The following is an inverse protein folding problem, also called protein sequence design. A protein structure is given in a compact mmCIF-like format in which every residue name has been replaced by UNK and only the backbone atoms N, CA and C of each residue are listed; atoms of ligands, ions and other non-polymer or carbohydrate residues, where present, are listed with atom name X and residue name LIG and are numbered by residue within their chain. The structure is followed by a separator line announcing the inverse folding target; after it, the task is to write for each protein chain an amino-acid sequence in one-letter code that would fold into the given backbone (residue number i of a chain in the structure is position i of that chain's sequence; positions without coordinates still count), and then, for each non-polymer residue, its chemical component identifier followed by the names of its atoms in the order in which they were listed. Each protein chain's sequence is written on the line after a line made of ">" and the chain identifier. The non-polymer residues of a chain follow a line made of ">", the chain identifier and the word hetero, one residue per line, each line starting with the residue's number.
data_IF_661547770840
#
_entry.id   IF_661547770840
#
_cell.length_a   1.000
_cell.length_b   1.000
_cell.length_c   1.000
_cell.angle_alpha   90.00
_cell.angle_beta   90.00
_cell.angle_gamma   90.00
#
_symmetry.space_group_name_H-M   'P 1'
#
loop_
_entity.id
_entity.type
_entity.pdbx_description
1 polymer ?
#
# COMPACT_ATOMS: atom_id res chain seq x y z
N UNK A 1 12.77 10.79 -23.80
CA UNK A 1 11.52 10.14 -24.06
C UNK A 1 12.23 8.70 -23.69
N UNK A 2 12.27 8.35 -22.63
CA UNK A 2 12.77 7.20 -21.82
C UNK A 2 12.44 5.95 -22.57
N UNK A 3 12.85 5.14 -22.90
CA UNK A 3 12.39 3.65 -23.39
C UNK A 3 11.62 2.78 -22.06
N UNK A 4 10.71 2.23 -21.81
CA UNK A 4 10.46 1.25 -21.20
C UNK A 4 10.84 0.53 -21.33
N UNK A 5 12.29 -0.05 -20.68
CA UNK A 5 12.62 -1.27 -21.28
C UNK A 5 12.11 -2.81 -20.75
N UNK A 6 12.05 -3.62 -21.08
CA UNK A 6 11.00 -4.91 -21.60
C UNK A 6 11.71 -5.97 -19.98
N UNK A 7 13.07 -6.13 -19.60
CA UNK A 7 12.91 -6.56 -18.02
C UNK A 7 12.51 -6.43 -16.88
N UNK A 8 12.08 -5.28 -16.73
CA UNK A 8 11.07 -4.91 -15.71
C UNK A 8 9.97 -5.52 -15.03
N UNK A 9 8.97 -6.10 -16.66
CA UNK A 9 8.15 -6.46 -16.50
C UNK A 9 7.88 -8.57 -16.28
N UNK A 10 9.50 -8.80 -16.79
CA UNK A 10 9.53 -10.08 -16.32
C UNK A 10 10.20 -10.28 -15.28
N UNK A 11 10.45 -8.91 -14.53
CA UNK A 11 11.29 -9.33 -12.87
C UNK A 11 9.82 -9.08 -11.86
N UNK A 12 8.78 -8.37 -12.65
CA UNK A 12 7.55 -8.41 -12.03
C UNK A 12 6.93 -9.85 -12.21
N UNK A 13 6.76 -10.13 -12.92
CA UNK A 13 6.26 -11.74 -13.37
C UNK A 13 7.10 -12.84 -12.45
N UNK A 14 8.13 -12.92 -12.21
CA UNK A 14 8.81 -14.02 -11.74
C UNK A 14 8.48 -13.50 -10.47
N UNK A 15 8.36 -11.96 -9.43
CA UNK A 15 8.35 -11.64 -8.41
C UNK A 15 7.21 -12.35 -7.83
N UNK A 16 5.88 -11.84 -8.73
CA UNK A 16 4.51 -12.21 -8.78
C UNK A 16 4.36 -13.87 -8.86
N UNK A 17 4.91 -14.65 -9.48
CA UNK A 17 5.43 -16.19 -9.63
C UNK A 17 5.31 -16.62 -8.22
N UNK A 18 6.85 -15.79 -8.09
CA UNK A 18 7.62 -16.55 -6.52
C UNK A 18 6.71 -15.82 -5.52
N UNK A 19 5.41 -14.98 -5.41
CA UNK A 19 4.96 -14.27 -4.34
C UNK A 19 3.99 -15.48 -4.39
N UNK A 20 2.95 -15.64 -5.18
CA UNK A 20 1.86 -16.44 -5.72
C UNK A 20 2.07 -17.88 -5.49
N UNK A 21 3.80 -18.55 -5.68
CA UNK A 21 3.89 -20.15 -5.62
C UNK A 21 4.32 -20.15 -3.85
N UNK A 22 4.87 -18.99 -3.14
CA UNK A 22 5.26 -19.47 -1.85
C UNK A 22 3.61 -18.97 -1.16
N UNK A 23 2.72 -18.64 -1.56
CA UNK A 23 1.69 -17.92 -1.09
C UNK A 23 0.71 -19.60 -1.73
N UNK A 24 0.96 -20.06 -2.81
CA UNK A 24 0.02 -21.24 -2.86
C UNK A 24 0.62 -22.58 -2.18
N UNK A 25 2.05 -22.53 -1.88
CA UNK A 25 2.27 -23.51 -0.75
C UNK A 25 1.68 -23.12 0.68
N UNK A 26 0.89 -22.39 0.87
CA UNK A 26 0.55 -21.92 1.84
C UNK A 26 -0.90 -22.32 1.74
N UNK A 27 -1.05 -22.02 0.80
CA UNK A 27 -2.96 -21.96 0.20
C UNK A 27 -3.35 -23.45 -0.14
N UNK A 28 -2.61 -24.53 -0.52
CA UNK A 28 -2.28 -26.04 -0.30
C UNK A 28 -3.22 -26.35 0.43
N UNK A 29 -2.31 -25.83 2.27
CA UNK A 29 -2.77 -26.40 3.71
C UNK A 29 -4.09 -25.94 3.71
N UNK A 30 -4.91 -24.78 2.94
CA UNK A 30 -6.15 -24.19 2.73
C UNK A 30 -7.16 -24.62 2.07
N UNK A 31 -6.51 -25.22 1.13
CA UNK A 31 -7.27 -25.50 -0.14
C UNK A 31 -8.01 -27.29 -0.07
N UNK A 32 -7.37 -27.82 0.80
CA UNK A 32 -8.00 -29.03 1.49
C UNK A 32 -9.27 -29.12 1.70
N UNK A 33 -9.85 -28.05 2.45
CA UNK A 33 -11.17 -27.68 2.94
C UNK A 33 -12.47 -26.78 2.55
N UNK A 34 -12.59 -26.64 1.49
CA UNK A 34 -13.28 -25.65 0.74
C UNK A 34 -13.86 -26.31 -0.51
N UNK A 35 -14.76 -25.81 -1.13
CA UNK A 35 -15.21 -26.90 -2.39
C UNK A 35 -15.22 -26.41 -3.95
N UNK A 36 -14.38 -27.23 -4.65
CA UNK A 36 -13.87 -27.55 -6.21
C UNK A 36 -14.53 -26.05 -7.19
N UNK A 37 -15.09 -25.17 -6.91
CA UNK A 37 -15.17 -23.94 -7.95
C UNK A 37 -14.42 -23.68 -8.73
N UNK A 38 -13.45 -23.46 -8.64
CA UNK A 38 -11.91 -23.28 -9.38
C UNK A 38 -11.33 -23.73 -10.12
N UNK A 39 -11.63 -25.54 -9.88
CA UNK A 39 -10.83 -26.27 -11.20
C UNK A 39 -10.73 -26.28 -12.31
N UNK A 40 -12.32 -25.74 -12.76
CA UNK A 40 -12.79 -26.45 -13.95
C UNK A 40 -12.76 -25.50 -15.08
N UNK A 41 -11.70 -24.62 -15.64
CA UNK A 41 -11.55 -23.88 -16.58
C UNK A 41 -10.44 -23.83 -17.63
N UNK A 42 -10.77 -24.98 -18.59
CA UNK A 42 -9.83 -25.13 -19.49
C UNK A 42 -9.18 -23.91 -20.25
N UNK A 43 -7.68 -24.00 -20.10
CA UNK A 43 -6.55 -23.26 -20.82
C UNK A 43 -6.67 -24.73 -21.53
N UNK A 44 -7.38 -24.99 -22.56
CA UNK A 44 -6.48 -25.81 -24.04
C UNK A 44 -7.16 -25.45 -25.26
N UNK A 45 -6.99 -25.10 -25.99
CA UNK A 45 -6.50 -24.96 -27.62
C UNK A 45 -7.42 -24.05 -27.98
N UNK A 46 -6.92 -22.57 -29.15
CA UNK A 46 -6.62 -23.15 -29.94
C UNK A 46 -5.77 -21.62 -30.91
N UNK A 47 -5.11 -21.45 -31.59
CA UNK A 47 -4.70 -20.80 -32.35
C UNK A 47 -3.68 -21.62 -33.70
N UNK A 48 -4.21 -22.20 -34.49
CA UNK A 48 -3.92 -22.88 -35.48
C UNK A 48 -2.58 -21.91 -36.65
N UNK A 49 -1.14 -22.15 -36.95
CA UNK A 49 -0.66 -22.19 -37.88
C UNK A 49 -1.52 -20.59 -38.97
N UNK A 50 -0.85 -19.82 -38.60
CA UNK A 50 -0.50 -18.99 -39.78
C UNK A 50 0.48 -17.75 -39.53
N UNK A 51 1.73 -18.23 -40.55
CA UNK A 51 3.28 -18.13 -40.59
C UNK A 51 2.80 -16.37 -40.73
N UNK A 52 3.34 -15.24 -39.81
CA UNK A 52 3.45 -13.82 -39.68
C UNK A 52 4.65 -13.38 -38.43
N UNK A 53 5.90 -13.15 -38.89
CA UNK A 53 6.90 -12.27 -38.20
C UNK A 53 7.10 -12.96 -36.44
N UNK A 54 7.61 -13.49 -35.79
CA UNK A 54 7.87 -14.44 -34.45
C UNK A 54 7.39 -12.70 -33.59
N UNK A 55 8.29 -11.76 -34.12
CA UNK A 55 8.21 -10.93 -33.14
C UNK A 55 7.32 -10.51 -32.68
N UNK A 56 6.06 -10.22 -33.86
CA UNK A 56 4.62 -9.80 -33.49
C UNK A 56 3.67 -10.63 -32.68
N UNK A 57 3.97 -12.23 -32.76
CA UNK A 57 3.44 -12.94 -32.07
C UNK A 57 3.64 -12.78 -30.65
N UNK A 58 5.33 -12.85 -30.46
CA UNK A 58 5.60 -12.28 -29.39
C UNK A 58 5.07 -11.20 -28.33
N UNK A 59 5.61 -9.92 -29.14
CA UNK A 59 4.50 -8.89 -29.06
C UNK A 59 3.08 -9.40 -28.28
N UNK A 60 2.61 -9.17 -29.12
CA UNK A 60 1.34 -9.71 -28.96
C UNK A 60 0.74 -10.68 -27.50
N UNK A 61 1.89 -11.93 -27.80
CA UNK A 61 1.45 -12.89 -26.41
C UNK A 61 1.79 -12.46 -25.09
N UNK A 62 2.70 -11.76 -25.19
CA UNK A 62 3.38 -10.97 -23.96
C UNK A 62 2.52 -9.51 -23.74
N UNK A 63 2.16 -9.08 -24.39
CA UNK A 63 0.81 -7.86 -24.19
C UNK A 63 -0.36 -8.83 -23.83
N UNK A 64 -0.67 -9.62 -24.25
CA UNK A 64 -2.39 -10.59 -23.74
C UNK A 64 -1.89 -11.11 -22.46
N UNK A 65 -1.22 -11.80 -22.38
CA UNK A 65 -0.13 -12.18 -21.19
C UNK A 65 -0.10 -11.56 -19.70
N UNK A 66 0.09 -9.67 -20.22
CA UNK A 66 -0.01 -9.39 -19.28
C UNK A 66 -1.37 -8.57 -19.07
N UNK A 67 -1.74 -8.33 -20.25
CA UNK A 67 -3.65 -8.13 -20.04
C UNK A 67 -4.01 -8.85 -19.04
N UNK A 68 -4.16 -9.86 -19.28
CA UNK A 68 -5.08 -10.55 -18.73
C UNK A 68 -4.28 -11.23 -17.18
N UNK A 69 -3.34 -10.84 -16.88
CA UNK A 69 -2.95 -10.90 -15.46
C UNK A 69 -3.13 -9.88 -14.73
N UNK A 70 -3.00 -8.56 -15.66
CA UNK A 70 -3.31 -7.10 -15.17
C UNK A 70 -5.18 -7.01 -14.81
N UNK A 71 -6.10 -8.38 -15.06
CA UNK A 71 -7.31 -8.39 -15.20
C UNK A 71 -7.32 -9.07 -14.31
N UNK A 72 -6.71 -10.33 -14.25
CA UNK A 72 -6.91 -11.04 -12.91
C UNK A 72 -6.58 -10.45 -11.53
N UNK A 73 -5.25 -9.51 -11.73
CA UNK A 73 -5.00 -8.80 -10.34
C UNK A 73 -5.69 -8.02 -9.69
N UNK A 74 -6.58 -7.06 -10.85
CA UNK A 74 -8.05 -6.34 -10.86
C UNK A 74 -9.21 -6.62 -9.88
N UNK A 75 -9.30 -7.82 -10.87
CA UNK A 75 -10.21 -8.93 -10.13
C UNK A 75 -10.35 -9.36 -8.36
N UNK A 76 -8.67 -9.87 -8.00
CA UNK A 76 -8.33 -10.32 -6.88
C UNK A 76 -8.46 -9.26 -6.06
N UNK A 77 -8.15 -7.48 -6.34
CA UNK A 77 -8.09 -7.00 -5.79
C UNK A 77 -9.51 -5.55 -5.34
N UNK A 78 -10.68 -6.26 -6.43
CA UNK A 78 -11.81 -5.95 -6.19
C UNK A 78 -12.55 -6.97 -5.48
N UNK A 79 -11.90 -8.25 -4.90
CA UNK A 79 -12.36 -9.50 -4.29
C UNK A 79 -11.60 -9.19 -2.75
N UNK A 80 -10.54 -8.50 -2.31
CA UNK A 80 -9.92 -8.50 -1.25
C UNK A 80 -10.62 -6.96 -0.60
N UNK A 81 -11.23 -6.04 -1.77
CA UNK A 81 -11.88 -4.51 -0.92
C UNK A 81 -13.00 -5.39 -0.68
N UNK A 82 -13.34 -5.89 -1.23
CA UNK A 82 -15.12 -6.74 -1.09
C UNK A 82 -15.35 -6.68 0.45
N UNK A 83 -14.78 -8.62 0.54
CA UNK A 83 -13.56 -9.35 1.61
C UNK A 83 -13.63 -8.00 3.05
N UNK A 84 -12.32 -7.04 2.53
CA UNK A 84 -11.93 -6.44 3.70
C UNK A 84 -13.26 -5.42 4.11
N UNK A 85 -13.98 -5.00 3.06
CA UNK A 85 -15.33 -4.51 3.63
C UNK A 85 -15.94 -4.93 4.59
N UNK A 86 -16.83 -6.33 4.25
CA UNK A 86 -17.37 -6.80 4.84
C UNK A 86 -16.98 -7.39 6.19
N UNK A 87 -15.74 -7.71 6.36
CA UNK A 87 -14.63 -7.91 7.40
C UNK A 87 -15.60 -6.43 8.49
N UNK A 88 -14.39 -5.73 8.17
CA UNK A 88 -14.66 -4.60 8.92
C UNK A 88 -16.13 -3.75 9.01
N UNK A 89 -17.35 -4.06 8.49
CA UNK A 89 -18.48 -3.66 8.48
C UNK A 89 -19.29 -4.46 9.52
N UNK A 90 -18.71 -5.89 9.31
CA UNK A 90 -19.18 -6.78 10.35
C UNK A 90 -18.90 -6.87 11.70
N UNK A 91 -17.41 -6.50 12.45
CA UNK A 91 -16.86 -6.87 13.47
C UNK A 91 -16.79 -4.99 14.46
N UNK A 92 -16.45 -4.32 12.82
CA UNK A 92 -16.45 -2.46 13.96
C UNK A 92 -15.39 -2.30 14.41
N UNK A 93 -16.05 -2.16 15.55
CA UNK A 93 -15.01 -1.98 16.85
C UNK A 93 -14.73 -3.09 18.13
N UNK A 94 -14.97 -4.48 17.50
CA UNK A 94 -15.05 -5.65 18.00
C UNK A 94 -14.50 -6.49 17.48
N UNK A 95 -13.34 -6.57 16.82
CA UNK A 95 -12.67 -7.46 15.65
C UNK A 95 -12.37 -8.48 16.78
N UNK A 96 -12.68 -10.21 16.00
CA UNK A 96 -12.38 -11.54 16.44
C UNK A 96 -10.73 -11.72 17.08
N UNK A 97 -10.74 -12.61 17.78
CA UNK A 97 -9.47 -13.03 18.19
C UNK A 97 -8.31 -13.23 17.18
N UNK A 98 -7.24 -13.10 16.73
CA UNK A 98 -6.24 -13.38 16.12
C UNK A 98 -6.26 -14.58 15.58
N UNK A 99 -6.39 -15.65 16.54
CA UNK A 99 -6.62 -17.20 16.32
C UNK A 99 -8.19 -17.23 15.19
N UNK A 100 -8.65 -16.42 15.25
CA UNK A 100 -9.97 -16.64 13.88
C UNK A 100 -9.71 -16.92 12.58
N UNK A 101 -10.41 -18.01 11.72
CA UNK A 101 -10.35 -18.43 10.17
C UNK A 101 -10.25 -17.09 9.81
N UNK A 102 -11.82 -15.96 9.90
CA UNK A 102 -11.74 -15.21 9.20
C UNK A 102 -10.94 -13.99 9.19
N UNK A 103 -10.48 -13.87 10.23
CA UNK A 103 -9.67 -12.76 10.63
C UNK A 103 -7.96 -12.81 10.18
N UNK A 104 -7.71 -14.87 10.01
CA UNK A 104 -6.22 -15.24 9.40
C UNK A 104 -6.24 -14.90 8.56
N UNK A 105 -7.67 -15.07 7.50
CA UNK A 105 -7.56 -14.91 6.19
C UNK A 105 -7.91 -13.20 5.32
N UNK A 106 -8.04 -12.12 6.24
CA UNK A 106 -8.28 -10.96 6.09
C UNK A 106 -7.02 -10.41 6.21
N UNK A 107 -5.78 -11.27 7.29
CA UNK A 107 -4.47 -10.93 7.16
C UNK A 107 -3.52 -11.51 5.81
N UNK A 108 -3.94 -13.00 5.38
CA UNK A 108 -3.56 -13.44 4.41
C UNK A 108 -3.69 -12.48 3.16
N UNK A 109 -5.06 -12.07 2.40
CA UNK A 109 -5.16 -10.87 1.84
C UNK A 109 -4.65 -9.86 1.87
N UNK A 110 -4.16 -8.89 3.10
CA UNK A 110 -3.72 -8.00 2.59
C UNK A 110 -1.93 -8.16 3.00
N UNK A 111 -1.89 -9.19 3.70
CA UNK A 111 0.07 -9.73 3.49
C UNK A 111 0.38 -9.57 1.40
N UNK A 112 -0.57 -10.66 0.90
CA UNK A 112 -0.38 -10.20 -0.74
C UNK A 112 -0.46 -9.26 -1.22
N UNK A 113 -1.39 -7.87 -0.77
CA UNK A 113 -1.36 -6.86 -1.10
C UNK A 113 -0.10 -6.17 -0.75
N UNK A 114 0.50 -6.16 0.70
CA UNK A 114 1.63 -5.64 0.96
C UNK A 114 2.76 -5.81 0.39
N UNK A 115 2.87 -7.57 0.13
CA UNK A 115 4.29 -8.05 -0.87
C UNK A 115 3.79 -7.54 -2.28
N UNK A 116 2.81 -7.30 -3.15
CA UNK A 116 2.43 -6.30 -4.14
C UNK A 116 2.87 -5.07 -4.17
N UNK A 117 2.63 -4.29 -3.02
CA UNK A 117 3.15 -2.91 -3.18
C UNK A 117 4.55 -2.86 -3.05
N UNK A 118 5.27 -3.83 -2.64
CA UNK A 118 6.65 -3.58 -2.24
C UNK A 118 7.67 -3.25 -3.46
N UNK A 119 7.05 -3.80 -4.73
CA UNK A 119 7.90 -3.22 -6.25
C UNK A 119 7.23 -2.40 -6.80
N UNK A 120 7.78 -1.88 -7.96
CA UNK A 120 8.07 -0.81 -8.32
C UNK A 120 6.46 -0.83 -9.19
N UNK A 121 6.27 -1.71 -9.52
CA UNK A 121 5.04 -1.92 -10.90
C UNK A 121 3.55 -2.76 -10.16
N UNK A 122 4.02 -2.93 -9.22
CA UNK A 122 2.99 -3.74 -8.38
C UNK A 122 2.31 -2.20 -7.34
N UNK A 123 3.12 -1.37 -6.77
CA UNK A 123 2.58 -0.21 -6.50
C UNK A 123 2.02 0.77 -7.27
N UNK A 124 2.54 1.05 -8.81
CA UNK A 124 2.11 1.46 -9.64
C UNK A 124 0.74 0.95 -10.10
N UNK A 125 0.47 -0.22 -10.50
CA UNK A 125 -0.30 -0.75 -10.54
C UNK A 125 -1.88 -1.06 -9.65
N UNK A 126 -1.20 -0.32 -8.30
CA UNK A 126 -2.27 -0.11 -7.22
C UNK A 126 -2.80 0.86 -7.04
N UNK A 127 -2.18 1.85 -7.68
CA UNK A 127 -2.57 3.61 -8.20
C UNK A 127 -3.56 3.68 -9.00
N UNK A 128 -2.87 2.75 -10.39
CA UNK A 128 -3.71 3.00 -11.48
C UNK A 128 -4.66 2.40 -12.05
N UNK A 129 -4.83 1.13 -11.27
CA UNK A 129 -6.27 0.61 -11.32
C UNK A 129 -7.28 0.70 -10.75
N UNK A 130 -8.06 0.85 -10.65
CA UNK A 130 -9.84 1.64 -10.00
C UNK A 130 -9.76 0.65 -8.75
N UNK A 131 -10.14 -0.41 -8.80
CA UNK A 131 -10.28 -1.47 -7.16
C UNK A 131 -9.20 -1.38 -6.38
N UNK A 132 -7.69 -1.41 -6.71
CA UNK A 132 -6.53 -1.19 -6.31
C UNK A 132 -6.73 0.54 -5.50
N UNK A 133 -6.83 1.63 -6.34
CA UNK A 133 -6.89 2.91 -5.52
C UNK A 133 -8.03 3.03 -4.73
N UNK A 134 -8.97 2.15 -5.02
CA UNK A 134 -10.41 2.27 -3.86
C UNK A 134 -9.96 1.61 -2.41
N UNK A 135 -8.92 0.76 -2.75
CA UNK A 135 -8.84 -0.20 -1.67
C UNK A 135 -7.66 0.31 -0.84
N UNK A 136 -6.69 1.15 -1.25
CA UNK A 136 -5.51 1.93 -1.13
C UNK A 136 -6.08 3.16 -0.06
N UNK A 137 -7.12 3.61 -0.89
CA UNK A 137 -8.05 4.98 -0.46
C UNK A 137 -8.95 4.53 1.08
N UNK A 138 -9.54 3.31 1.38
CA UNK A 138 -10.54 2.53 2.29
C UNK A 138 -8.94 2.09 3.28
N UNK A 139 -7.75 1.74 3.19
CA UNK A 139 -7.04 1.53 3.92
C UNK A 139 -6.41 2.91 4.92
N UNK A 140 -6.64 4.26 3.97
CA UNK A 140 -6.08 5.53 4.71
C UNK A 140 -7.43 5.57 5.83
N UNK A 141 -8.73 5.34 5.30
CA UNK A 141 -9.74 5.40 5.91
C UNK A 141 -9.83 4.84 7.13
N UNK A 142 -9.53 3.67 7.25
CA UNK A 142 -9.94 2.59 8.31
C UNK A 142 -8.82 2.88 9.35
N UNK A 143 -7.44 3.16 8.73
CA UNK A 143 -6.29 3.08 9.50
C UNK A 143 -6.64 3.50 10.93
N UNK A 144 -7.57 5.10 11.24
CA UNK A 144 -7.88 6.05 12.13
C UNK A 144 -9.27 4.93 12.77
N UNK A 145 -10.07 4.54 12.14
CA UNK A 145 -11.39 3.86 13.06
C UNK A 145 -11.37 2.79 13.58
N UNK A 146 -10.07 1.48 13.07
CA UNK A 146 -10.04 0.44 13.96
C UNK A 146 -9.67 0.45 15.00
N UNK A 147 -9.94 0.16 16.10
CA UNK A 147 -9.68 0.14 17.94
C UNK A 147 -7.75 0.33 18.05
N UNK A 148 -7.74 0.26 19.15
CA UNK A 148 -5.90 0.47 19.33
C UNK A 148 -5.84 -0.75 20.21
N UNK A 149 -6.35 -2.19 20.39
CA UNK A 149 -6.25 -3.17 20.91
C UNK A 149 -5.13 -3.80 20.32
N UNK A 150 -4.77 -5.01 20.91
CA UNK A 150 -4.21 -5.91 20.41
C UNK A 150 -4.52 -6.71 19.33
N UNK A 151 -5.97 -6.97 19.05
CA UNK A 151 -6.46 -7.76 17.89
C UNK A 151 -6.68 -6.65 16.68
N UNK A 152 -6.14 -5.29 16.57
CA UNK A 152 -5.97 -4.40 15.57
C UNK A 152 -4.61 -4.37 15.19
N UNK A 153 -3.29 -4.06 15.90
CA UNK A 153 -1.98 -4.16 15.40
C UNK A 153 -1.74 -4.41 14.14
N UNK A 154 -2.14 -6.09 14.27
CA UNK A 154 -1.22 -6.86 13.37
C UNK A 154 -2.11 -6.34 11.81
N UNK A 155 -3.66 -5.88 11.58
CA UNK A 155 -3.90 -5.46 10.62
C UNK A 155 -3.83 -3.88 10.41
N UNK A 156 -3.74 -2.88 11.02
CA UNK A 156 -2.79 -1.82 11.03
C UNK A 156 -1.27 -1.56 10.82
N UNK A 157 -0.80 -3.13 10.95
CA UNK A 157 0.65 -2.82 10.60
C UNK A 157 0.68 -3.18 9.29
N UNK A 158 0.12 -3.73 8.65
CA UNK A 158 0.16 -4.15 7.15
C UNK A 158 -0.58 -3.31 6.44
N UNK A 159 -1.55 -2.36 6.83
CA UNK A 159 -2.37 -0.95 6.20
C UNK A 159 -0.95 -0.16 6.14
N UNK A 160 -0.20 -0.31 7.52
CA UNK A 160 1.12 1.43 7.13
C UNK A 160 2.44 0.93 6.10
N UNK A 161 2.29 -0.54 6.22
CA UNK A 161 3.32 -1.05 5.19
C UNK A 161 2.88 -0.97 3.22
N UNK A 162 1.67 -0.96 3.50
CA UNK A 162 1.08 -0.74 2.15
C UNK A 162 1.10 0.91 2.09
N UNK A 163 0.88 1.55 3.10
CA UNK A 163 0.76 2.94 2.57
C UNK A 163 2.11 3.42 2.63
N UNK A 164 3.44 3.11 3.22
CA UNK A 164 4.59 3.03 2.97
C UNK A 164 5.53 3.12 1.52
N UNK A 165 4.98 1.70 1.04
CA UNK A 165 5.17 1.39 -0.17
C UNK A 165 4.60 1.92 -1.40
N UNK A 166 3.42 2.49 -1.45
CA UNK A 166 2.69 3.23 -1.93
C UNK A 166 3.51 4.58 -1.89
N UNK A 167 3.81 5.48 -1.34
CA UNK A 167 4.92 6.62 -1.11
C UNK A 167 5.78 6.52 -1.84
N UNK A 168 6.64 5.73 -1.95
CA UNK A 168 7.62 5.56 -2.35
C UNK A 168 7.29 6.19 -4.26
N UNK A 169 6.37 5.69 -4.33
CA UNK A 169 6.37 5.69 -5.88
C UNK A 169 5.68 7.24 -6.33
N UNK A 170 6.19 8.43 -7.30
CA UNK A 170 5.50 9.85 -7.22
C UNK A 170 4.09 9.77 -7.40
N UNK A 171 3.45 8.93 -8.04
CA UNK A 171 1.61 8.69 -8.54
C UNK A 171 1.29 8.75 -7.53
N UNK A 172 1.67 7.22 -6.56
CA UNK A 172 1.12 7.32 -5.04
C UNK A 172 1.09 8.12 -4.21
N UNK A 173 2.34 8.51 -4.13
CA UNK A 173 2.93 9.99 -3.10
C UNK A 173 1.49 10.72 -3.72
N UNK A 174 1.49 11.33 -4.68
CA UNK A 174 0.63 12.33 -5.14
C UNK A 174 -1.02 11.51 -4.46
N UNK A 175 -1.42 10.74 -4.85
CA UNK A 175 -2.81 10.32 -4.55
C UNK A 175 -2.85 9.99 -2.75
N UNK A 176 -1.66 9.54 -2.24
CA UNK A 176 -1.92 9.78 -0.53
C UNK A 176 -2.19 10.91 -0.24
N UNK A 177 -1.60 12.34 -0.86
CA UNK A 177 -1.88 13.39 -0.46
C UNK A 177 -2.95 13.94 -0.90
N UNK A 178 -3.48 14.06 -1.76
CA UNK A 178 -4.63 14.22 -2.40
C UNK A 178 -5.69 13.25 -1.58
N UNK A 179 -5.51 11.81 -1.04
CA UNK A 179 -6.32 11.39 -0.27
C UNK A 179 -6.01 11.50 1.12
N UNK A 180 -5.61 12.67 1.62
CA UNK A 180 -5.54 13.28 2.92
C UNK A 180 -4.98 12.35 3.74
N UNK A 181 -3.90 11.41 3.60
CA UNK A 181 -3.45 10.64 4.42
C UNK A 181 -2.93 11.23 5.47
N UNK A 182 -2.42 12.41 5.54
CA UNK A 182 -1.89 13.00 6.44
C UNK A 182 -2.99 13.32 8.35
N UNK A 183 -4.19 12.92 7.74
CA UNK A 183 -5.40 13.27 8.70
C UNK A 183 -5.39 12.25 9.51
N UNK A 184 -4.90 10.98 8.61
CA UNK A 184 -5.36 9.55 9.41
C UNK A 184 -4.16 9.03 10.43
N UNK A 185 -2.93 9.37 9.76
CA UNK A 185 -1.64 9.52 10.17
C UNK A 185 -1.66 10.12 11.63
N UNK A 186 -1.82 11.38 11.29
CA UNK A 186 -2.14 12.19 12.86
C UNK A 186 -2.89 11.61 14.02
N UNK A 187 -4.28 11.36 13.89
CA UNK A 187 -4.90 10.08 14.51
C UNK A 187 -4.54 9.03 15.18
N UNK A 188 -3.61 8.16 14.34
CA UNK A 188 -2.88 6.93 14.99
C UNK A 188 -1.45 7.34 15.64
N UNK A 189 -1.17 8.71 15.67
CA UNK A 189 0.18 9.16 16.19
C UNK A 189 -0.30 9.99 17.52
N UNK A 190 -1.44 10.39 17.81
CA UNK A 190 -2.34 10.75 18.81
C UNK A 190 -2.88 9.84 20.22
N UNK A 191 -2.73 8.41 19.24
CA UNK A 191 -3.31 7.71 20.31
C UNK A 191 -2.14 7.14 21.69
N UNK A 192 -2.54 7.47 22.54
CA UNK A 192 -1.95 7.22 23.90
C UNK A 192 -1.55 5.57 23.68
N UNK A 193 -2.09 5.15 23.46
CA UNK A 193 -2.46 3.12 23.34
C UNK A 193 -1.25 2.70 22.12
N UNK A 194 -1.43 3.34 20.96
CA UNK A 194 -0.46 3.23 20.58
C UNK A 194 1.13 2.51 20.99
N UNK A 195 1.11 1.21 20.57
CA UNK A 195 2.11 0.61 20.68
C UNK A 195 3.69 1.06 20.10
N UNK A 196 4.76 1.16 20.29
CA UNK A 196 6.34 1.91 19.51
C UNK A 196 5.81 1.56 18.41
N UNK A 197 6.03 -0.18 18.17
CA UNK A 197 5.88 -0.63 16.51
C UNK A 197 5.24 0.17 15.90
N UNK A 198 3.75 1.07 15.96
CA UNK A 198 2.87 1.51 14.97
C UNK A 198 3.21 2.42 15.55
N UNK A 199 3.72 3.46 16.27
CA UNK A 199 4.40 4.48 16.08
C UNK A 199 5.38 4.70 15.24
N UNK A 200 6.16 4.22 15.74
CA UNK A 200 7.24 4.00 14.10
C UNK A 200 6.90 3.89 12.85
N UNK A 201 5.98 3.13 12.66
CA UNK A 201 5.55 2.94 11.38
C UNK A 201 4.76 4.11 10.37
N UNK A 202 4.33 4.88 11.71
CA UNK A 202 3.17 5.79 11.22
C UNK A 202 3.88 7.09 10.57
N UNK A 203 5.36 7.11 11.39
CA UNK A 203 6.65 8.42 11.57
C UNK A 203 7.24 7.75 10.63
N UNK A 204 7.58 6.33 9.76
CA UNK A 204 8.12 6.38 8.77
C UNK A 204 7.19 6.33 7.32
N UNK A 205 5.77 6.33 7.59
CA UNK A 205 4.79 6.70 6.53
C UNK A 205 5.15 7.95 6.24
N UNK A 206 4.79 9.11 7.41
CA UNK A 206 5.40 10.54 7.35
C UNK A 206 6.71 10.92 6.85
N UNK A 207 8.07 10.46 7.08
CA UNK A 207 8.84 10.43 6.83
C UNK A 207 8.77 10.19 5.21
N UNK A 208 8.45 9.04 4.49
CA UNK A 208 8.47 8.93 3.31
C UNK A 208 7.10 10.10 2.71
N UNK A 209 6.15 10.57 2.80
CA UNK A 209 5.65 11.13 2.17
C UNK A 209 5.80 13.09 2.08
N UNK A 210 7.06 13.24 3.19
CA UNK A 210 7.74 14.44 3.73
C UNK A 210 8.86 14.92 2.97
N UNK A 211 9.50 13.14 2.48
CA UNK A 211 11.07 13.42 1.61
C UNK A 211 10.86 13.96 0.27
N UNK A 212 11.72 14.97 -0.10
CA UNK A 212 11.53 15.61 -0.89
C UNK A 212 10.35 16.51 -1.64
N UNK A 213 8.92 16.70 -0.74
CA UNK A 213 8.32 17.54 -0.77
C UNK A 213 8.44 18.68 -1.33
N UNK A 214 8.19 19.21 -2.32
CA UNK A 214 8.50 20.54 -2.48
C UNK A 214 7.45 21.39 -2.49
N UNK A 215 6.12 20.47 -2.68
CA UNK A 215 4.81 21.45 -3.61
C UNK A 215 4.20 22.17 -2.63
N UNK A 216 3.99 23.47 -2.76
CA UNK A 216 3.32 24.36 -1.51
C UNK A 216 2.11 23.63 -0.59
N UNK A 217 1.21 23.45 -1.48
CA UNK A 217 -0.41 23.21 -1.13
C UNK A 217 -0.34 21.86 -0.42
N UNK A 218 0.56 20.69 -0.52
CA UNK A 218 0.81 19.22 0.05
C UNK A 218 1.37 19.78 1.46
N UNK A 219 2.32 20.54 1.63
CA UNK A 219 3.05 21.01 2.86
C UNK A 219 2.40 22.04 3.76
N UNK A 220 1.92 22.62 3.37
CA UNK A 220 0.87 23.27 4.21
C UNK A 220 -0.66 22.37 4.43
N UNK A 221 -1.62 21.44 3.48
CA UNK A 221 -2.09 20.09 4.29
C UNK A 221 -1.66 19.55 5.40
N UNK A 222 -0.57 19.09 5.16
CA UNK A 222 0.29 18.56 6.17
C UNK A 222 0.33 18.93 7.34
N UNK A 223 1.09 20.34 7.45
CA UNK A 223 0.75 20.96 8.68
C UNK A 223 0.04 21.18 9.10
N UNK A 224 -1.39 21.46 8.74
CA UNK A 224 -2.80 21.73 9.11
C UNK A 224 -3.49 20.15 10.03
N UNK A 225 -3.10 18.94 8.97
CA UNK A 225 -3.16 18.63 9.91
C UNK A 225 -2.36 17.40 10.99
N UNK A 226 -1.04 17.49 11.00
CA UNK A 226 -0.34 16.91 11.81
C UNK A 226 0.33 18.08 12.92
N UNK A 227 0.10 18.18 13.85
CA UNK A 227 0.63 19.37 14.52
C UNK A 227 1.82 19.15 15.21
N UNK A 228 2.77 19.81 14.82
CA UNK A 228 4.49 19.92 14.72
C UNK A 228 4.91 19.38 16.33
N UNK A 229 4.04 19.93 17.51
CA UNK A 229 5.10 19.55 18.85
C UNK A 229 4.07 18.31 19.08
N UNK A 230 3.29 17.87 18.79
CA UNK A 230 3.07 16.61 18.79
C UNK A 230 4.54 15.47 17.98
N UNK A 231 5.20 15.99 17.04
CA UNK A 231 5.75 15.47 16.27
C UNK A 231 7.77 15.48 17.20
N UNK A 232 7.69 16.72 17.93
CA UNK A 232 8.62 17.01 18.74
C UNK A 232 8.55 16.45 19.79
N UNK A 233 6.97 15.97 20.19
CA UNK A 233 7.63 15.67 21.90
C UNK A 233 8.24 13.84 21.36
N UNK A 234 8.05 13.35 20.44
CA UNK A 234 8.34 12.07 20.07
C UNK A 234 9.87 12.12 19.61
N UNK A 235 10.34 13.03 18.85
CA UNK A 235 11.51 13.62 18.59
C UNK A 235 12.46 13.94 20.40
N UNK A 236 11.92 14.16 21.13
CA UNK A 236 12.45 14.24 22.54
C UNK A 236 12.54 13.44 23.42
N UNK A 237 11.94 12.10 22.82
CA UNK A 237 12.02 10.71 23.37
C UNK A 237 13.30 10.40 23.46
N UNK A 238 14.17 9.44 24.43
CA UNK A 238 14.84 8.60 25.05
C UNK A 238 15.36 7.56 23.63
N UNK A 239 14.24 7.43 22.73
CA UNK A 239 14.07 6.38 21.52
C UNK A 239 14.67 6.70 20.67
N UNK A 240 15.66 6.08 20.42
CA UNK A 240 16.81 7.19 19.15
C UNK A 240 16.19 6.76 17.63
N UNK A 241 16.00 5.56 17.36
CA UNK A 241 15.14 4.85 16.19
C UNK A 241 14.06 6.22 15.83
N UNK A 242 13.27 5.87 17.21
CA UNK A 242 11.78 7.10 16.63
C UNK A 242 12.01 8.62 16.81
N UNK A 243 13.12 8.89 17.63
CA UNK A 243 13.76 10.51 17.61
C UNK A 243 14.23 10.77 16.30
N UNK A 244 14.91 9.99 15.72
CA UNK A 244 15.94 10.70 14.75
C UNK A 244 14.67 10.76 13.36
N UNK A 245 13.75 9.89 13.16
CA UNK A 245 13.03 10.08 11.92
C UNK A 245 12.29 11.34 12.25
N UNK A 246 11.56 11.39 13.78
CA UNK A 246 10.99 12.30 13.92
C UNK A 246 11.63 14.02 13.65
N UNK A 247 13.03 13.63 13.71
CA UNK A 247 13.83 15.10 13.27
C UNK A 247 13.75 15.04 11.78
N UNK A 248 13.96 14.40 11.09
CA UNK A 248 13.79 14.81 9.81
C UNK A 248 12.56 14.82 9.07
N UNK A 249 11.47 14.09 9.49
CA UNK A 249 9.79 14.61 9.75
C UNK A 249 10.07 15.98 9.63
N UNK A 250 10.38 16.67 10.89
CA UNK A 250 9.95 18.00 11.26
C UNK A 250 10.48 18.99 10.59
N UNK A 251 12.36 18.59 10.10
CA UNK A 251 13.05 19.12 9.42
C UNK A 251 12.69 19.45 7.87
N UNK A 252 11.58 18.23 7.13
CA UNK A 252 10.92 18.46 6.17
C UNK A 252 10.22 19.48 5.98
N UNK A 253 9.07 19.31 6.92
CA UNK A 253 8.13 20.46 7.36
C UNK A 253 8.07 21.44 7.64
N UNK A 254 9.46 21.88 8.45
CA UNK A 254 9.94 23.39 8.59
C UNK A 254 11.05 23.84 7.34
N UNK A 255 11.38 23.29 6.50
CA UNK A 255 12.18 23.90 5.41
C UNK A 255 11.47 24.51 4.55
N UNK A 256 10.12 24.59 4.35
CA UNK A 256 9.60 25.15 3.45
C UNK A 256 8.75 26.74 4.27
N UNK A 257 8.79 26.60 5.50
CA UNK A 257 8.41 28.01 6.43
C UNK A 257 9.51 28.89 6.00
N UNK A 258 10.68 28.70 5.86
CA UNK A 258 11.82 29.15 5.91
C UNK A 258 12.23 29.65 4.35
N UNK A 259 12.05 29.04 3.54
CA UNK A 259 11.74 29.36 1.79
C UNK A 259 11.07 30.20 1.78
N UNK A 260 9.69 29.58 1.97
CA UNK A 260 8.04 31.23 1.67
C UNK A 260 8.47 32.22 2.62
N UNK A 261 9.46 32.47 3.51
CA UNK A 261 9.83 33.89 4.33
C UNK A 261 10.79 34.52 3.52
N UNK A 262 11.74 33.87 2.55
CA UNK A 262 12.75 34.27 1.82
C UNK A 262 12.32 35.26 0.32
N UNK A 263 11.03 34.35 -0.20
CA UNK A 263 10.77 34.84 -1.06
C UNK A 263 9.69 35.82 -1.18
N UNK A 264 9.13 36.07 -0.25
CA UNK A 264 8.21 37.53 0.60
C UNK A 264 9.19 38.56 0.35
N UNK A 265 10.09 38.59 0.89
CA UNK A 265 10.92 39.65 1.57
C UNK A 265 11.89 40.55 0.02
N UNK A 266 11.75 39.68 -1.16
CA UNK A 266 12.13 39.96 -2.52
C UNK A 266 11.55 40.48 -3.62
N UNK A 267 10.00 41.34 -2.71
CA UNK A 267 9.01 41.57 -3.62
C UNK A 267 8.91 43.09 -3.14
#
# INVERSE_FOLDING_TARGET
>A
MDEFSFENDQELFNSLETILSSTERNFHEFIDDIPNILVTNNFECKFKNEETNGDKIHMLFNKFSTSSLQSKLGEFLSIVDGTFSAFVNTYKISLPPTNNVEYKFIIGLLGIVTNLSASPEGREFLITNFSGREFVRKIIQLISELPSDSGSSPLKRLMLMVLYNVSVNKTGLQYLLESRVGDSLSHCLRDKSTVEEMQLLCLRVLQSVTYDLTEPRYIQDLNAAIPIDMIETIACSKRDNLSDIAKQVIEHLRNYEQNCKVTSQDV
#
